data_IF_797403683738
#
_entry.id   IF_797403683738
#
_cell.length_a   1.000
_cell.length_b   1.000
_cell.length_c   1.000
_cell.angle_alpha   90.00
_cell.angle_beta   90.00
_cell.angle_gamma   90.00
#
_symmetry.space_group_name_H-M   'P 1'
#
loop_
_entity.id
_entity.type
_entity.pdbx_description
1 polymer ?
#
# COMPACT_ATOMS: atom_id res chain seq x y z
N UNK A 1 5.51 20.89 12.81
CA UNK A 1 4.42 19.65 13.12
C UNK A 1 4.29 19.11 11.63
N UNK A 2 4.20 17.80 11.41
CA UNK A 2 3.68 17.00 10.24
C UNK A 2 2.39 15.91 10.19
N UNK A 3 1.51 15.88 9.47
CA UNK A 3 0.85 14.82 9.25
C UNK A 3 1.67 13.32 8.77
N UNK A 4 1.16 12.43 9.13
CA UNK A 4 1.70 10.94 8.34
C UNK A 4 0.78 10.10 8.07
N UNK A 5 0.83 9.89 6.63
CA UNK A 5 -0.25 8.82 5.52
C UNK A 5 0.29 7.63 5.55
N UNK A 6 -0.20 6.77 6.15
CA UNK A 6 0.23 5.39 5.76
C UNK A 6 -1.04 4.56 4.97
N UNK A 7 -0.34 3.83 4.03
CA UNK A 7 -1.00 3.27 3.29
C UNK A 7 -1.02 1.62 3.37
N UNK A 8 -1.77 0.73 3.60
CA UNK A 8 -1.70 -0.38 3.88
C UNK A 8 -1.91 -1.23 2.77
N UNK A 9 -1.59 -1.99 1.99
CA UNK A 9 -1.90 -2.58 0.96
C UNK A 9 -0.90 -4.18 0.85
N UNK A 10 -1.45 -4.99 -0.04
CA UNK A 10 -0.96 -6.22 -0.69
C UNK A 10 -1.01 -5.89 -2.36
N UNK A 11 0.46 -6.27 -2.70
CA UNK A 11 1.08 -6.09 -3.77
C UNK A 11 -0.42 -6.38 -5.05
N UNK A 12 -0.67 -7.49 -4.99
CA UNK A 12 -1.71 -8.20 -6.20
C UNK A 12 -2.90 -7.84 -5.57
N UNK A 13 -3.36 -7.22 -4.86
CA UNK A 13 -4.90 -6.47 -4.44
C UNK A 13 -5.00 -4.98 -5.72
N UNK A 14 -5.89 -6.61 -6.62
CA UNK A 14 -6.75 -5.05 -7.36
C UNK A 14 -7.06 -3.72 -6.66
N UNK A 15 -7.59 -3.61 -5.88
CA UNK A 15 -8.14 -2.79 -5.46
C UNK A 15 -7.06 -1.40 -4.79
N UNK A 16 -6.12 -2.39 -4.21
CA UNK A 16 -4.34 -1.77 -3.89
C UNK A 16 -4.26 -0.65 -5.34
N UNK A 17 -4.49 -2.01 -6.49
CA UNK A 17 -4.19 -0.93 -7.72
C UNK A 17 -4.29 -0.01 -7.94
N UNK A 18 -5.97 -0.19 -8.30
CA UNK A 18 -6.96 1.04 -7.99
C UNK A 18 -6.45 2.28 -7.45
N UNK A 19 -6.07 2.12 -6.52
CA UNK A 19 -6.27 3.38 -5.70
C UNK A 19 -4.50 3.99 -5.66
N UNK A 20 -3.92 3.12 -6.75
CA UNK A 20 -2.59 4.46 -6.95
C UNK A 20 -2.89 5.78 -7.66
N UNK A 21 -3.60 5.66 -8.53
CA UNK A 21 -3.93 7.03 -8.72
C UNK A 21 -4.28 8.24 -7.70
N UNK A 22 -4.83 7.67 -6.93
CA UNK A 22 -5.07 8.73 -5.78
C UNK A 22 -3.86 8.90 -4.70
N UNK A 23 -2.80 7.65 -4.49
CA UNK A 23 -2.00 7.66 -3.83
C UNK A 23 -0.98 8.92 -4.03
N UNK A 24 -0.93 8.54 -5.61
CA UNK A 24 0.05 9.59 -6.51
C UNK A 24 -0.28 10.47 -6.03
N UNK A 25 -1.66 11.27 -6.56
CA UNK A 25 -1.74 12.67 -6.46
C UNK A 25 -1.89 13.27 -4.70
N UNK A 26 -2.17 12.37 -3.72
CA UNK A 26 -2.29 12.75 -2.40
C UNK A 26 -0.68 13.25 -2.09
N UNK A 27 0.57 11.86 -2.19
CA UNK A 27 1.81 12.76 -2.49
C UNK A 27 2.22 13.92 -2.89
N UNK A 28 1.79 14.12 -4.54
CA UNK A 28 1.93 15.26 -5.19
C UNK A 28 1.75 16.70 -4.55
N UNK A 29 0.13 16.52 -3.83
CA UNK A 29 -0.26 17.78 -3.54
C UNK A 29 -0.12 18.14 -2.04
N UNK A 30 0.56 17.17 -1.63
CA UNK A 30 0.87 17.33 -0.05
C UNK A 30 2.00 17.41 0.02
N UNK A 31 3.29 17.15 -0.44
CA UNK A 31 4.41 16.59 -0.65
C UNK A 31 5.54 16.99 0.47
N UNK A 32 5.03 18.37 0.86
CA UNK A 32 6.01 18.93 1.93
C UNK A 32 5.67 19.25 3.39
N UNK A 33 3.89 18.55 3.51
CA UNK A 33 3.32 18.87 4.46
C UNK A 33 2.93 17.36 5.42
N UNK A 34 3.11 15.98 4.59
CA UNK A 34 2.70 15.35 5.11
C UNK A 34 3.85 14.06 4.38
N UNK A 35 3.98 13.02 5.33
CA UNK A 35 4.83 11.97 5.48
C UNK A 35 4.21 10.96 5.16
N UNK A 36 4.87 10.24 3.73
CA UNK A 36 4.04 9.18 2.82
C UNK A 36 4.67 7.49 3.04
N UNK A 37 3.94 7.37 3.88
CA UNK A 37 4.44 5.99 3.37
C UNK A 37 3.28 4.59 3.42
N UNK A 38 3.94 3.47 2.54
CA UNK A 38 3.32 2.76 2.06
C UNK A 38 3.44 1.13 3.21
N UNK A 39 3.45 0.12 3.48
CA UNK A 39 3.24 -0.82 4.27
C UNK A 39 2.56 -1.95 3.73
N UNK A 40 2.67 -3.62 3.89
CA UNK A 40 2.60 -4.20 3.56
C UNK A 40 1.63 -4.82 4.63
N UNK A 41 0.23 -5.73 4.00
CA UNK A 41 -0.70 -5.94 4.49
C UNK A 41 -1.13 -7.04 3.93
N UNK A 42 -0.46 -8.30 4.04
CA UNK A 42 -0.92 -9.53 3.81
C UNK A 42 -2.18 -9.97 3.22
N UNK A 43 -2.91 -10.71 2.03
CA UNK A 43 -4.26 -11.23 1.96
C UNK A 43 -3.89 -12.24 2.87
N UNK A 44 -4.70 -12.89 3.10
CA UNK A 44 -5.02 -14.51 3.48
C UNK A 44 -5.95 -15.26 2.42
N UNK A 45 -6.21 -16.34 2.63
CA UNK A 45 -6.84 -17.61 1.48
C UNK A 45 -8.24 -16.84 1.50
N UNK A 46 -9.23 -15.77 2.10
CA UNK A 46 -10.59 -16.00 2.16
C UNK A 46 -10.69 -14.40 0.85
N UNK A 47 -9.08 -13.79 1.08
CA UNK A 47 -9.04 -12.46 0.07
C UNK A 47 -9.06 -12.76 -1.34
N UNK A 48 -8.73 -14.49 -2.06
CA UNK A 48 -7.95 -14.43 -3.02
C UNK A 48 -9.43 -15.11 -3.61
N UNK A 49 -9.85 -15.20 -5.46
CA UNK A 49 -10.71 -16.15 -5.72
C UNK A 49 -10.77 -17.40 -5.17
N UNK A 50 -11.60 -17.81 -6.16
CA UNK A 50 -11.51 -19.66 -5.68
C UNK A 50 -11.72 -19.88 -7.04
N UNK A 51 -11.80 -19.24 -8.05
CA UNK A 51 -11.69 -19.95 -9.59
C UNK A 51 -11.62 -18.80 -10.60
N UNK A 52 -10.71 -19.00 -11.42
CA UNK A 52 -10.51 -17.81 -12.58
C UNK A 52 -11.51 -17.25 -12.53
N UNK A 53 -13.05 -17.90 -13.08
CA UNK A 53 -14.30 -17.06 -13.30
C UNK A 53 -14.75 -16.00 -12.01
N UNK A 54 -14.30 -16.56 -10.96
CA UNK A 54 -14.77 -15.45 -9.90
C UNK A 54 -14.02 -14.50 -10.06
N UNK A 55 -12.45 -14.54 -10.59
CA UNK A 55 -11.25 -13.61 -10.61
C UNK A 55 -12.05 -12.57 -11.90
N UNK A 56 -12.20 -12.72 -12.88
CA UNK A 56 -12.82 -12.05 -14.13
C UNK A 56 -13.95 -11.00 -13.93
N UNK A 57 -14.55 -11.70 -12.76
CA UNK A 57 -15.89 -11.35 -12.05
C UNK A 57 -15.40 -10.21 -11.29
N UNK A 58 -14.72 -10.03 -10.28
CA UNK A 58 -14.07 -8.95 -9.63
C UNK A 58 -13.61 -8.27 -10.26
N UNK A 59 -12.60 -8.25 -11.21
CA UNK A 59 -12.14 -7.76 -12.22
C UNK A 59 -12.90 -6.66 -12.92
N UNK A 60 -13.94 -7.22 -13.57
CA UNK A 60 -14.66 -6.68 -13.52
C UNK A 60 -15.65 -5.42 -13.15
N UNK A 61 -16.10 -6.31 -12.18
CA UNK A 61 -16.78 -5.03 -11.40
C UNK A 61 -16.14 -4.29 -10.74
N UNK A 62 -14.19 -4.09 -10.60
CA UNK A 62 -14.22 -3.71 -9.95
C UNK A 62 -13.30 -2.43 -10.66
N UNK A 63 -13.06 -3.04 -12.16
CA UNK A 63 -12.83 -2.16 -13.32
C UNK A 63 -14.27 -1.08 -13.60
N UNK A 64 -15.10 -1.54 -13.87
CA UNK A 64 -16.47 -0.83 -14.07
C UNK A 64 -16.71 -0.01 -13.04
N UNK A 65 -16.12 -0.11 -11.68
CA UNK A 65 -16.71 0.98 -10.80
C UNK A 65 -15.41 2.07 -10.30
N UNK A 66 -14.35 2.00 -11.12
CA UNK A 66 -13.34 2.63 -11.12
C UNK A 66 -13.35 3.49 -12.93
N UNK A 67 -14.47 3.14 -13.65
CA UNK A 67 -14.44 3.54 -14.69
C UNK A 67 -12.99 3.54 -15.36
N UNK A 68 -12.66 1.91 -15.44
CA UNK A 68 -11.24 2.44 -16.09
C UNK A 68 -11.30 1.68 -17.27
N UNK A 69 -10.43 2.55 -18.41
CA UNK A 69 -10.02 2.21 -19.73
C UNK A 69 -9.91 0.42 -19.58
N UNK A 70 -9.15 0.31 -18.99
CA UNK A 70 -8.61 -1.25 -19.16
C UNK A 70 -9.08 -2.43 -18.31
N UNK A 71 -9.13 -3.65 -18.72
CA UNK A 71 -9.99 -4.57 -17.74
C UNK A 71 -8.07 -5.12 -17.10
N UNK A 72 -8.64 -5.42 -15.96
CA UNK A 72 -7.45 -6.27 -15.29
C UNK A 72 -7.29 -8.01 -15.76
N UNK A 73 -5.85 -8.53 -15.79
CA UNK A 73 -5.86 -10.05 -16.18
C UNK A 73 -5.96 -10.89 -15.06
N UNK A 74 -6.70 -12.05 -15.15
CA UNK A 74 -6.74 -12.93 -13.80
C UNK A 74 -5.42 -14.19 -14.24
N UNK A 75 -4.57 -13.96 -15.10
CA UNK A 75 -3.76 -15.07 -15.81
C UNK A 75 -3.05 -15.49 -14.69
N UNK A 76 -2.46 -14.35 -13.56
CA UNK A 76 -1.53 -15.06 -12.37
C UNK A 76 -2.21 -16.06 -11.03
N UNK A 77 -3.46 -15.85 -11.71
CA UNK A 77 -4.74 -17.09 -10.45
C UNK A 77 -3.64 -18.43 -10.66
N UNK A 78 -3.87 -18.93 -9.23
CA UNK A 78 -3.61 -20.37 -8.89
C UNK A 78 -4.54 -20.70 -7.86
N UNK A 79 -5.20 -21.90 -8.41
CA UNK A 79 -5.93 -22.88 -7.26
C UNK A 79 -5.10 -22.83 -5.87
N UNK A 80 -5.98 -22.91 -4.85
CA UNK A 80 -5.71 -22.93 -3.63
C UNK A 80 -4.88 -21.94 -2.97
N UNK A 81 -4.18 -20.91 -3.62
CA UNK A 81 -3.40 -20.19 -2.79
C UNK A 81 -4.15 -19.41 -1.48
N UNK A 82 -2.75 -19.22 -0.51
CA UNK A 82 -3.03 -19.75 0.78
C UNK A 82 -2.65 -18.00 1.04
N UNK A 83 -1.14 -17.38 0.47
CA UNK A 83 -0.67 -16.59 0.65
C UNK A 83 0.19 -15.54 -0.78
N UNK A 84 0.05 -14.85 -1.48
CA UNK A 84 0.96 -14.24 -2.38
C UNK A 84 2.54 -13.73 -1.78
N UNK A 85 3.25 -14.26 -0.86
CA UNK A 85 4.20 -13.71 -0.45
C UNK A 85 5.47 -13.48 -1.44
N UNK A 86 5.80 -13.95 -2.76
CA UNK A 86 7.27 -13.50 -3.16
C UNK A 86 6.39 -12.13 -4.34
N UNK A 87 5.69 -11.15 -4.34
CA UNK A 87 5.72 -9.76 -4.94
C UNK A 87 5.74 -9.09 -3.38
N UNK A 88 5.26 -9.35 -2.39
CA UNK A 88 5.10 -8.40 -1.29
C UNK A 88 6.35 -8.03 -0.79
N UNK A 89 7.38 -9.45 -0.27
CA UNK A 89 8.54 -9.57 0.06
C UNK A 89 9.56 -9.19 -1.03
N UNK A 90 9.24 -9.26 -2.21
CA UNK A 90 10.44 -8.42 -3.10
C UNK A 90 10.26 -7.06 -2.87
N UNK A 91 9.00 -6.29 -2.75
CA UNK A 91 8.69 -4.76 -2.13
C UNK A 91 9.48 -4.59 -1.38
N UNK A 92 8.91 -5.41 -0.16
CA UNK A 92 9.56 -5.28 1.22
C UNK A 92 11.50 -5.14 1.01
N UNK A 93 11.64 -5.88 0.40
CA UNK A 93 13.00 -5.87 0.56
C UNK A 93 13.82 -5.23 -0.17
N UNK A 94 13.19 -4.68 -1.28
CA UNK A 94 14.02 -3.32 -1.47
C UNK A 94 14.19 -2.54 -0.77
N UNK A 95 13.86 -2.07 0.16
CA UNK A 95 13.59 -0.95 1.34
C UNK A 95 15.49 -1.27 1.31
N UNK A 96 16.31 -2.07 1.87
CA UNK A 96 16.81 -2.71 2.66
C UNK A 96 18.19 -1.89 1.34
N UNK A 97 17.49 -1.82 0.01
CA UNK A 97 18.77 -1.40 -1.09
C UNK A 97 18.36 -0.14 -0.73
N UNK A 98 17.44 1.05 -0.24
CA UNK A 98 17.49 2.52 -0.32
C UNK A 98 16.26 2.42 -1.21
N UNK A 99 15.55 1.73 -1.83
CA UNK A 99 14.11 1.68 -2.86
C UNK A 99 13.23 1.58 -1.89
N UNK A 100 13.20 2.85 -1.48
CA UNK A 100 11.74 3.16 -0.53
C UNK A 100 10.60 3.69 -1.02
N UNK A 101 10.44 4.01 -2.44
CA UNK A 101 9.30 4.60 -3.14
C UNK A 101 8.62 3.57 -4.31
N UNK A 102 7.32 3.82 -4.29
CA UNK A 102 6.30 2.81 -5.38
C UNK A 102 6.72 1.72 -6.34
N UNK A 103 8.22 2.39 -7.19
CA UNK A 103 8.17 1.78 -8.39
C UNK A 103 8.40 0.17 -8.33
N UNK A 104 9.12 -0.49 -7.42
CA UNK A 104 9.35 -2.11 -7.18
C UNK A 104 7.48 -2.82 -6.96
N UNK A 105 7.30 -1.97 -6.18
CA UNK A 105 5.54 -2.52 -5.66
C UNK A 105 4.64 -2.31 -7.17
N UNK A 106 4.59 -1.15 -7.62
CA UNK A 106 4.18 -0.81 -8.99
C UNK A 106 4.28 -1.58 -9.75
N UNK A 107 5.75 -2.22 -10.39
CA UNK A 107 6.14 -3.02 -11.20
C UNK A 107 5.58 -4.32 -11.07
N UNK A 108 6.25 -4.96 -9.63
CA UNK A 108 4.97 -6.24 -9.81
C UNK A 108 3.27 -6.30 -9.19
N UNK A 109 2.76 -5.23 -9.47
CA UNK A 109 1.29 -5.16 -9.60
C UNK A 109 1.03 -4.90 -10.66
N UNK A 110 1.62 -4.26 -11.55
CA UNK A 110 1.20 -4.00 -13.26
C UNK A 110 1.32 -5.42 -13.75
N UNK A 111 3.02 -5.82 -13.42
CA UNK A 111 2.90 -7.26 -13.77
C UNK A 111 1.86 -8.43 -13.56
N UNK A 112 1.27 -8.37 -12.59
CA UNK A 112 0.41 -9.20 -11.57
C UNK A 112 -0.97 -8.96 -12.51
N UNK A 113 -1.56 -7.60 -12.58
CA UNK A 113 -2.90 -7.07 -12.82
C UNK A 113 -3.24 -6.52 -14.14
N UNK A 114 -2.31 -6.30 -14.72
CA UNK A 114 -2.32 -5.68 -16.05
C UNK A 114 -1.88 -6.83 -17.50
N UNK A 115 -0.88 -7.75 -16.55
CA UNK A 115 -0.28 -8.37 -17.79
C UNK A 115 -0.26 -9.67 -17.40
N UNK A 116 -0.71 -9.91 -16.46
CA UNK A 116 -1.39 -11.59 -16.07
C UNK A 116 -0.48 -12.27 -15.31
N UNK A 117 0.81 -11.69 -14.81
CA UNK A 117 1.64 -12.86 -14.80
C UNK A 117 1.75 -13.75 -13.23
N UNK A 118 2.31 -14.78 -13.28
CA UNK A 118 2.19 -15.16 -12.14
C UNK A 118 3.49 -14.78 -11.02
N UNK A 119 3.16 -13.60 -10.63
CA UNK A 119 4.38 -13.06 -9.68
C UNK A 119 4.87 -13.95 -8.23
N UNK A 120 3.58 -14.81 -7.97
CA UNK A 120 3.94 -15.33 -7.09
C UNK A 120 5.20 -16.71 -7.15
N UNK A 121 5.66 -16.41 -8.15
CA UNK A 121 6.86 -17.39 -8.32
C UNK A 121 7.92 -16.56 -8.31
N UNK A 122 9.19 -16.63 -7.13
CA UNK A 122 10.27 -15.92 -6.63
C UNK A 122 11.00 -15.38 -7.66
N UNK A 123 11.22 -15.93 -8.67
CA UNK A 123 12.37 -15.60 -9.45
C UNK A 123 12.04 -14.66 -10.61
N UNK A 124 10.56 -14.67 -10.92
CA UNK A 124 9.50 -13.90 -11.68
C UNK A 124 9.83 -12.48 -11.40
N UNK A 125 9.46 -12.76 -9.86
CA UNK A 125 9.08 -11.41 -8.83
C UNK A 125 10.35 -10.55 -8.75
N UNK A 126 11.65 -11.39 -8.26
CA UNK A 126 12.91 -10.94 -8.27
C UNK A 126 13.26 -10.13 -9.27
N UNK A 127 12.81 -10.61 -10.71
CA UNK A 127 13.37 -10.40 -12.09
C UNK A 127 12.80 -9.25 -12.05
N UNK A 128 11.60 -8.99 -11.92
CA UNK A 128 10.70 -7.92 -12.33
C UNK A 128 11.13 -6.21 -11.40
N UNK A 129 11.13 -6.94 -10.20
CA UNK A 129 11.53 -6.03 -8.50
C UNK A 129 12.88 -5.13 -9.16
N UNK A 130 13.85 -6.31 -9.66
CA UNK A 130 15.39 -6.14 -9.73
C UNK A 130 15.45 -5.22 -10.95
N UNK A 131 14.76 -5.40 -12.18
CA UNK A 131 14.53 -4.51 -13.33
C UNK A 131 14.10 -3.15 -12.84
N UNK A 132 12.95 -2.86 -11.90
CA UNK A 132 12.56 -1.81 -12.04
C UNK A 132 13.34 -0.57 -11.13
N UNK A 133 14.55 -1.53 -10.34
CA UNK A 133 14.68 -0.42 -9.37
C UNK A 133 16.70 -0.43 -9.48
N UNK A 134 17.14 -1.08 -10.83
CA UNK A 134 18.29 -1.03 -11.17
C UNK A 134 19.13 -2.03 -9.99
N UNK A 135 18.93 -3.09 -9.18
CA UNK A 135 19.12 -3.93 -8.65
C UNK A 135 19.86 -5.16 -8.95
N UNK A 136 20.61 -5.65 -7.97
CA UNK A 136 21.49 -7.28 -8.49
C UNK A 136 19.91 -8.15 -8.37
N UNK A 137 19.59 -8.77 -9.18
CA UNK A 137 18.82 -9.94 -8.72
C UNK A 137 18.77 -10.96 -8.05
N UNK A 138 19.64 -11.23 -7.87
CA UNK A 138 20.25 -12.42 -6.76
C UNK A 138 20.02 -11.98 -5.12
N UNK A 139 20.63 -11.15 -5.00
CA UNK A 139 20.68 -9.99 -4.05
C UNK A 139 19.22 -10.22 -3.32
N UNK A 140 18.74 -9.23 -4.43
CA UNK A 140 17.22 -8.99 -4.03
C UNK A 140 16.03 -10.43 -3.68
N UNK A 141 16.46 -11.27 -4.77
CA UNK A 141 16.20 -12.03 -3.98
C UNK A 141 16.44 -13.44 -2.82
N UNK A 142 17.55 -13.21 -2.74
CA UNK A 142 18.31 -13.41 -0.95
C UNK A 142 17.57 -12.78 -0.23
N UNK A 143 17.62 -11.54 -0.35
CA UNK A 143 16.90 -10.82 0.39
C UNK A 143 15.46 -10.82 0.96
N UNK A 144 14.70 -11.12 -0.10
CA UNK A 144 13.13 -11.12 0.02
C UNK A 144 13.21 -12.51 0.88
N UNK A 145 13.89 -13.08 0.69
CA UNK A 145 13.55 -14.38 1.01
C UNK A 145 14.10 -15.13 2.18
N UNK A 146 14.84 -13.73 3.02
CA UNK A 146 15.15 -13.66 4.56
C UNK A 146 13.73 -13.91 5.91
N UNK A 147 14.08 -14.22 6.50
CA UNK A 147 13.19 -14.38 7.64
C UNK A 147 12.78 -12.82 8.34
N UNK A 148 13.83 -12.20 8.13
CA UNK A 148 13.75 -10.91 8.66
C UNK A 148 12.58 -10.12 7.81
N UNK A 149 12.69 -9.75 6.47
CA UNK A 149 11.87 -9.34 5.61
C UNK A 149 10.68 -9.30 5.54
N UNK A 150 9.83 -11.37 6.00
CA UNK A 150 8.84 -11.90 6.14
C UNK A 150 8.30 -11.34 7.51
N UNK A 151 9.17 -10.93 8.43
CA UNK A 151 8.92 -10.87 9.56
C UNK A 151 8.50 -9.31 9.97
N UNK A 152 8.81 -8.42 8.57
CA UNK A 152 8.82 -6.94 8.52
C UNK A 152 7.41 -6.95 8.15
N UNK A 153 6.95 -7.65 6.96
CA UNK A 153 6.30 -7.78 6.39
C UNK A 153 4.66 -8.08 7.34
N UNK A 154 5.01 -9.29 8.37
CA UNK A 154 4.10 -9.73 8.53
C UNK A 154 3.41 -9.09 10.11
N UNK A 155 4.85 -8.33 10.81
CA UNK A 155 4.37 -7.03 11.34
C UNK A 155 3.30 -6.07 11.37
N UNK A 156 3.54 -5.28 10.16
CA UNK A 156 3.03 -4.53 9.56
C UNK A 156 1.77 -4.98 9.15
N UNK A 157 1.53 -6.23 8.68
CA UNK A 157 0.02 -7.10 8.37
C UNK A 157 -0.49 -6.85 9.72
N UNK A 158 0.16 -7.48 11.18
CA UNK A 158 -0.46 -7.34 12.33
C UNK A 158 -0.74 -5.70 13.14
N UNK A 159 0.04 -5.13 12.72
CA UNK A 159 -0.82 -3.37 12.68
C UNK A 159 -1.65 -3.29 12.23
N UNK A 160 -1.85 -3.55 10.73
CA UNK A 160 -3.37 -3.63 10.23
C UNK A 160 -4.10 -4.25 10.74
N UNK A 161 -4.35 -5.41 11.44
CA UNK A 161 -5.43 -6.04 11.89
C UNK A 161 -5.82 -5.26 13.38
N UNK A 162 -4.46 -4.86 13.72
CA UNK A 162 -4.78 -3.81 15.25
C UNK A 162 -6.01 -2.93 14.72
N UNK A 163 -5.90 -2.29 13.79
CA UNK A 163 -6.77 -1.50 13.27
C UNK A 163 -8.18 -1.63 13.22
N UNK A 164 -8.48 -2.87 13.51
CA UNK A 164 -9.75 -3.61 13.62
C UNK A 164 -10.57 -3.09 11.90
N UNK A 165 -9.82 -3.32 10.70
CA UNK A 165 -10.03 -3.32 9.61
C UNK A 165 -10.08 -4.30 8.43
N UNK A 166 -10.68 -5.22 7.36
CA UNK A 166 -10.59 -6.11 6.80
C UNK A 166 -10.16 -5.54 5.43
N UNK A 167 -10.76 -4.12 4.86
CA UNK A 167 -10.10 -4.13 3.22
C UNK A 167 -8.99 -3.77 3.02
N UNK A 168 -8.17 -3.71 1.85
CA UNK A 168 -6.98 -3.07 1.64
C UNK A 168 -7.89 -2.55 0.30
N UNK A 169 -7.06 -1.54 -0.39
CA UNK A 169 -6.29 -0.51 0.74
C UNK A 169 -7.14 0.05 1.87
N UNK A 170 -5.93 0.38 3.08
CA UNK A 170 -6.51 0.98 4.13
C UNK A 170 -5.64 2.36 4.12
N UNK A 171 -6.17 3.34 3.98
CA UNK A 171 -5.66 4.33 4.47
C UNK A 171 -5.19 5.14 5.85
N UNK A 172 -4.48 5.14 7.15
CA UNK A 172 -4.37 5.73 8.52
C UNK A 172 -3.62 7.33 8.07
N UNK A 173 -4.19 8.47 8.25
CA UNK A 173 -3.54 10.05 8.64
C UNK A 173 -3.28 10.34 10.01
N UNK A 174 -2.83 10.07 10.49
CA UNK A 174 -1.89 10.36 11.91
C UNK A 174 -1.34 11.83 12.01
N UNK A 175 -1.61 12.25 12.70
CA UNK A 175 -1.03 13.92 13.27
C UNK A 175 -0.64 13.69 14.52
N UNK A 176 0.35 14.81 14.40
CA UNK A 176 1.35 14.93 15.83
C UNK A 176 0.55 15.48 16.79
N UNK A 177 -0.64 16.04 16.77
CA UNK A 177 -1.58 16.24 18.25
C UNK A 177 -2.50 14.87 18.44
N UNK A 178 -2.17 14.27 18.26
CA UNK A 178 -3.27 12.92 18.42
C UNK A 178 -4.43 12.37 17.71
N UNK A 179 -4.64 13.77 16.55
CA UNK A 179 -5.59 13.20 15.41
C UNK A 179 -5.45 11.84 14.77
N UNK A 180 -6.41 10.90 14.37
CA UNK A 180 -6.23 9.79 13.24
C UNK A 180 -7.62 9.53 12.50
N UNK A 181 -7.39 9.47 11.50
CA UNK A 181 -8.38 9.31 10.34
C UNK A 181 -7.96 7.39 9.80
N UNK A 182 -9.40 6.78 9.46
CA UNK A 182 -9.14 5.23 8.71
C UNK A 182 -9.47 5.38 7.99
N UNK A 183 -9.64 5.17 6.90
CA UNK A 183 -10.01 4.97 5.30
C UNK A 183 -10.06 3.48 5.03
N UNK A 184 -10.99 2.51 5.21
CA UNK A 184 -10.98 1.20 4.92
C UNK A 184 -11.31 0.88 3.55
N UNK A 185 -10.80 0.13 2.47
CA UNK A 185 -11.36 -0.36 1.28
C UNK A 185 -11.79 0.78 -0.18
N UNK A 186 -11.20 1.95 0.36
CA UNK A 186 -11.02 3.37 -0.03
C UNK A 186 -10.18 3.27 -1.51
N UNK A 187 -10.74 3.76 -2.51
CA UNK A 187 -9.81 3.96 -3.51
C UNK A 187 -10.12 5.33 -4.15
N UNK A 188 -10.92 6.50 -3.31
CA UNK A 188 -10.79 7.84 -4.28
C UNK A 188 -10.24 8.57 -3.14
N UNK A 189 -9.73 9.08 -3.93
CA UNK A 189 -9.21 10.60 -3.43
C UNK A 189 -9.98 11.46 -2.22
N UNK A 190 -10.79 11.85 -2.86
CA UNK A 190 -11.75 13.09 -2.32
C UNK A 190 -12.15 12.59 -0.91
N UNK A 191 -12.12 12.18 -0.22
CA UNK A 191 -12.34 11.80 1.26
C UNK A 191 -11.19 11.92 2.07
N UNK A 192 -10.09 11.58 1.73
CA UNK A 192 -8.88 11.30 2.02
C UNK A 192 -8.01 12.63 1.98
N UNK A 193 -8.11 13.39 1.25
CA UNK A 193 -7.96 14.56 0.43
C UNK A 193 -8.42 16.09 1.82
N UNK A 194 -9.78 15.61 1.65
CA UNK A 194 -10.73 16.56 2.82
C UNK A 194 -10.25 16.41 4.17
N UNK A 195 -10.02 15.56 4.43
CA UNK A 195 -9.91 14.82 6.07
C UNK A 195 -8.51 15.30 6.10
N UNK A 196 -7.35 15.07 5.21
CA UNK A 196 -5.96 15.54 5.44
C UNK A 196 -6.13 17.10 5.14
N UNK A 197 -6.63 17.69 4.77
CA UNK A 197 -6.60 19.18 4.25
C UNK A 197 -7.03 19.66 6.30
N UNK A 198 -8.22 19.44 6.68
CA UNK A 198 -8.63 19.79 8.35
C UNK A 198 -7.76 19.32 9.12
N UNK A 199 -7.50 18.29 8.90
CA UNK A 199 -6.08 18.13 10.04
C UNK A 199 -5.08 18.67 9.73
N UNK A 200 -4.30 19.36 9.08
CA UNK A 200 -3.68 20.40 8.67
C UNK A 200 -3.99 21.88 8.90
N UNK A 201 -5.23 22.40 8.82
CA UNK A 201 -5.81 23.61 9.78
C UNK A 201 -5.71 22.95 11.27
N UNK A 202 -6.19 22.30 11.75
CA UNK A 202 -6.06 21.69 12.71
C UNK A 202 -4.82 22.47 13.90
N UNK A 203 -4.07 21.53 12.77
CA UNK A 203 -2.00 21.49 13.47
C UNK A 203 -1.59 23.14 13.34
N UNK A 204 -2.28 23.75 11.72
CA UNK A 204 -1.88 25.38 12.24
C UNK A 204 -2.28 26.09 13.08
N UNK A 205 -3.46 25.43 13.92
CA UNK A 205 -4.38 26.44 14.98
C UNK A 205 -3.45 26.11 16.13
N UNK A 206 -3.47 24.61 16.23
CA UNK A 206 -2.87 24.21 17.60
C UNK A 206 -1.25 25.24 18.12
N UNK A 207 -0.15 25.10 16.70
CA UNK A 207 1.14 25.75 16.40
C UNK A 207 0.46 27.03 16.88
N UNK A 208 -0.56 28.06 16.10
CA UNK A 208 -0.86 29.11 16.40
C UNK A 208 -1.11 29.72 18.18
N UNK A 209 -1.79 28.51 18.52
CA UNK A 209 -2.40 28.45 20.27
C UNK A 209 -0.78 29.14 21.03
N UNK A 210 -0.01 27.76 20.83
CA UNK A 210 1.06 27.55 21.06
C UNK A 210 2.13 28.38 21.15
N UNK A 211 1.84 28.67 20.00
CA UNK A 211 3.30 30.73 19.93
C UNK A 211 2.57 31.63 20.35
N UNK A 212 1.28 31.68 20.38
CA UNK A 212 0.79 33.09 21.48
C UNK A 212 0.75 32.62 22.73
N UNK A 213 0.15 31.43 23.10
CA UNK A 213 -0.03 31.07 25.20
C UNK A 213 0.93 30.51 25.31
N UNK A 214 1.76 29.93 24.62
CA UNK A 214 3.07 28.98 25.73
C UNK A 214 2.27 27.77 25.33
N UNK A 215 3.47 26.73 26.27
CA UNK A 215 3.29 25.40 26.58
C UNK A 215 2.58 25.08 27.37
N UNK A 216 1.66 24.16 28.11
CA UNK A 216 0.68 23.83 28.94
C UNK A 216 1.22 23.59 30.32
N UNK A 217 0.69 24.55 31.67
CA UNK A 217 1.37 24.57 32.80
C UNK A 217 1.89 23.13 33.18
N UNK A 218 2.99 22.81 33.25
CA UNK A 218 2.96 21.18 33.68
C UNK A 218 1.72 20.86 34.66
N UNK A 219 1.65 18.85 34.92
CA UNK A 219 0.96 18.66 35.77
C UNK A 219 0.89 18.90 37.09
#
# INVERSE_FOLDING_TARGET
MKLKATMYLDVISSWCFWAQPAWEELKKRYADRVDFVWKIALMDASGFPKSIEQSEWFYRRSGMMMRSPFMLKPGWFEPDIQECLAPNLVAEAARDFGVTDDRVRMALANATEREGLKTNNWELAAEIGAKAAGLDKAKLLERARSPEVEAHARASTAEFHALQVTQRPTFVVDSEIGDRAIFSGFAKLEPIAATIDAMLDDLAAYAAHAAHFGEPPPA
#
